data_IF_700145195101
#
_entry.id   IF_700145195101
#
_cell.length_a   1.000
_cell.length_b   1.000
_cell.length_c   1.000
_cell.angle_alpha   90.00
_cell.angle_beta   90.00
_cell.angle_gamma   90.00
#
_symmetry.space_group_name_H-M   'P 1'
#
loop_
_entity.id
_entity.type
_entity.pdbx_description
1 polymer ?
#
# COMPACT_ATOMS: atom_id res chain seq x y z
N UNK A 1 -16.35 -51.93 -49.92
CA UNK A 1 -17.77 -51.33 -49.48
C UNK A 1 -17.07 -50.90 -48.42
N UNK A 2 -17.39 -49.66 -48.45
CA UNK A 2 -17.54 -48.30 -47.13
C UNK A 2 -18.97 -48.51 -46.15
N UNK A 3 -18.87 -48.99 -44.75
CA UNK A 3 -20.36 -48.77 -43.78
C UNK A 3 -20.33 -47.21 -43.29
N UNK A 4 -21.24 -47.45 -44.17
CA UNK A 4 -22.19 -45.93 -43.45
C UNK A 4 -22.68 -46.13 -42.02
N UNK A 5 -21.84 -45.19 -40.61
CA UNK A 5 -22.83 -45.51 -39.51
C UNK A 5 -23.33 -44.08 -39.95
N UNK A 6 -25.04 -44.42 -39.43
CA UNK A 6 -26.25 -44.16 -38.90
C UNK A 6 -26.27 -43.82 -37.68
N UNK A 7 -26.82 -42.36 -37.17
CA UNK A 7 -27.28 -42.17 -35.95
C UNK A 7 -28.87 -42.43 -35.71
N UNK A 8 -29.22 -43.32 -34.82
CA UNK A 8 -30.42 -43.96 -34.58
C UNK A 8 -31.12 -42.26 -34.09
N UNK A 9 -32.17 -42.41 -34.51
CA UNK A 9 -33.59 -41.43 -33.64
C UNK A 9 -34.08 -41.51 -32.40
N UNK A 10 -33.90 -40.99 -31.46
CA UNK A 10 -34.65 -41.01 -30.37
C UNK A 10 -33.42 -40.19 -28.67
N UNK A 11 -34.03 -39.76 -28.03
CA UNK A 11 -35.90 -39.71 -27.72
C UNK A 11 -36.69 -38.53 -28.26
N UNK A 12 -37.98 -38.08 -28.63
CA UNK A 12 -38.36 -36.92 -28.80
C UNK A 12 -39.03 -36.32 -27.11
N UNK A 13 -37.96 -35.31 -26.71
CA UNK A 13 -37.91 -34.52 -25.86
C UNK A 13 -38.45 -33.47 -26.40
N UNK A 14 -39.97 -32.88 -25.42
CA UNK A 14 -39.94 -31.40 -25.51
C UNK A 14 -39.04 -30.63 -25.19
N UNK A 15 -38.16 -29.98 -25.25
CA UNK A 15 -37.60 -28.86 -24.53
C UNK A 15 -38.01 -27.46 -24.84
N UNK A 16 -37.70 -26.16 -23.88
CA UNK A 16 -38.07 -24.66 -24.27
C UNK A 16 -36.83 -24.05 -23.93
N UNK A 17 -36.49 -23.19 -24.41
CA UNK A 17 -34.87 -22.75 -24.43
C UNK A 17 -35.37 -21.14 -24.46
N UNK A 18 -35.19 -21.05 -23.05
CA UNK A 18 -35.57 -19.22 -22.64
C UNK A 18 -33.98 -18.59 -22.47
N UNK A 19 -33.37 -17.93 -23.51
CA UNK A 19 -32.31 -17.16 -23.62
C UNK A 19 -32.61 -16.07 -23.19
N UNK A 20 -31.88 -15.39 -21.88
CA UNK A 20 -31.96 -13.77 -21.36
C UNK A 20 -30.46 -13.12 -21.96
N UNK A 21 -30.20 -11.91 -22.07
CA UNK A 21 -28.79 -11.22 -22.11
C UNK A 21 -27.53 -12.17 -21.47
N UNK A 22 -27.82 -12.74 -20.30
CA UNK A 22 -27.12 -13.30 -19.31
C UNK A 22 -27.23 -14.54 -18.85
N UNK A 23 -28.46 -15.02 -19.14
CA UNK A 23 -28.28 -16.41 -18.99
C UNK A 23 -29.08 -17.22 -20.11
N UNK A 24 -28.72 -18.42 -20.46
CA UNK A 24 -29.54 -19.63 -20.92
C UNK A 24 -29.47 -20.58 -20.25
N UNK A 25 -31.56 -20.66 -19.74
CA UNK A 25 -32.47 -21.56 -19.05
C UNK A 25 -32.42 -23.13 -20.43
N UNK A 26 -32.34 -23.90 -20.09
CA UNK A 26 -32.69 -25.12 -20.54
C UNK A 26 -33.49 -25.58 -20.25
N UNK A 27 -34.47 -25.61 -20.36
CA UNK A 27 -35.61 -26.86 -19.44
C UNK A 27 -36.00 -28.22 -20.42
N UNK A 28 -35.22 -29.42 -19.98
CA UNK A 28 -35.15 -30.41 -20.37
C UNK A 28 -36.51 -31.47 -19.82
N UNK A 29 -37.35 -31.49 -20.15
CA UNK A 29 -39.11 -32.42 -20.13
C UNK A 29 -38.15 -33.93 -19.96
N UNK A 30 -37.39 -34.51 -18.79
CA UNK A 30 -37.29 -35.80 -19.04
C UNK A 30 -39.01 -36.29 -18.48
N UNK A 31 -39.32 -37.30 -19.10
CA UNK A 31 -40.75 -38.05 -18.86
C UNK A 31 -40.04 -38.62 -17.55
N UNK A 32 -40.33 -38.29 -16.18
CA UNK A 32 -40.96 -38.49 -15.05
C UNK A 32 -41.75 -39.22 -14.59
N UNK A 33 -42.10 -40.39 -13.96
CA UNK A 33 -42.89 -41.44 -13.79
C UNK A 33 -43.84 -40.48 -12.74
N UNK A 34 -45.13 -41.28 -12.47
CA UNK A 34 -46.34 -40.26 -12.00
C UNK A 34 -45.47 -40.10 -10.10
N UNK A 35 -46.55 -38.87 -9.62
CA UNK A 35 -46.90 -38.93 -8.28
C UNK A 35 -47.20 -37.99 -7.39
N UNK A 36 -48.54 -37.28 -7.78
CA UNK A 36 -48.84 -37.05 -6.67
C UNK A 36 -49.78 -35.22 -6.83
N UNK A 37 -50.58 -35.17 -6.39
CA UNK A 37 -51.61 -33.95 -6.57
C UNK A 37 -50.92 -32.84 -5.37
N UNK A 38 -51.83 -31.40 -6.14
CA UNK A 38 -51.34 -30.63 -5.27
C UNK A 38 -51.87 -29.07 -6.33
N UNK A 39 -52.82 -29.08 -6.01
CA UNK A 39 -53.55 -27.69 -6.87
C UNK A 39 -53.94 -26.31 -5.69
N UNK A 40 -53.74 -25.14 -6.78
CA UNK A 40 -54.24 -23.94 -6.34
C UNK A 40 -54.05 -22.24 -7.18
N UNK A 41 -54.75 -22.19 -7.97
CA UNK A 41 -55.29 -20.97 -7.86
C UNK A 41 -54.71 -19.75 -8.92
N UNK A 42 -55.15 -19.90 -9.78
CA UNK A 42 -55.81 -18.50 -10.75
C UNK A 42 -55.23 -16.81 -10.13
N UNK A 43 -55.61 -16.14 -11.33
CA UNK A 43 -54.98 -14.19 -10.99
C UNK A 43 -54.56 -14.03 -11.94
N UNK A 44 -55.85 -13.63 -13.23
CA UNK A 44 -55.61 -12.68 -14.23
C UNK A 44 -55.08 -11.04 -14.09
N UNK A 45 -55.42 -10.40 -14.86
CA UNK A 45 -55.39 -9.13 -14.89
C UNK A 45 -53.90 -8.07 -15.71
N UNK A 46 -55.18 -7.83 -16.81
CA UNK A 46 -54.59 -6.56 -18.10
C UNK A 46 -54.13 -5.25 -17.75
N UNK A 47 -53.41 -4.79 -18.69
CA UNK A 47 -53.53 -3.02 -18.74
C UNK A 47 -52.22 -2.29 -19.56
N UNK A 48 -52.42 -2.19 -20.24
CA UNK A 48 -52.02 -0.99 -20.59
C UNK A 48 -50.66 0.13 -20.75
N UNK A 49 -50.25 -0.32 -21.78
CA UNK A 49 -50.15 1.62 -22.52
C UNK A 49 -48.69 2.21 -22.50
N UNK A 50 -47.57 2.53 -23.26
CA UNK A 50 -47.50 3.22 -23.60
C UNK A 50 -46.65 4.29 -23.36
N UNK A 51 -45.32 4.50 -24.45
CA UNK A 51 -44.59 5.84 -24.25
C UNK A 51 -43.27 6.20 -24.56
N UNK A 52 -42.49 5.61 -25.12
CA UNK A 52 -41.11 5.91 -25.41
C UNK A 52 -40.39 7.21 -24.43
N UNK A 53 -38.99 7.50 -23.75
CA UNK A 53 -38.09 7.83 -24.63
C UNK A 53 -36.71 7.52 -23.65
N UNK A 54 -35.80 7.48 -24.26
CA UNK A 54 -34.14 7.44 -24.06
C UNK A 54 -33.35 7.80 -22.72
N UNK A 55 -32.66 6.21 -22.74
CA UNK A 55 -31.51 7.26 -22.05
C UNK A 55 -31.25 5.30 -21.32
N UNK A 56 -30.32 4.65 -21.84
CA UNK A 56 -30.22 3.26 -21.19
C UNK A 56 -28.68 3.53 -20.55
N UNK A 57 -28.65 3.97 -19.11
CA UNK A 57 -27.72 3.28 -18.33
C UNK A 57 -27.92 2.73 -17.56
N UNK A 58 -27.70 0.94 -18.14
CA UNK A 58 -28.04 -0.30 -17.63
C UNK A 58 -26.91 -0.74 -16.06
N UNK A 59 -26.80 0.40 -15.68
CA UNK A 59 -25.67 -0.27 -14.02
C UNK A 59 -26.72 -1.76 -13.77
N UNK A 60 -26.01 -2.45 -13.53
CA UNK A 60 -26.55 -3.57 -12.57
C UNK A 60 -25.36 -4.06 -11.94
N UNK A 61 -26.07 -3.76 -10.22
CA UNK A 61 -25.65 -3.60 -9.08
C UNK A 61 -24.17 -4.17 -8.91
N UNK A 62 -22.88 -3.52 -8.32
CA UNK A 62 -22.15 -4.18 -8.49
C UNK A 62 -21.91 -4.31 -6.99
N UNK A 63 -22.06 -5.56 -6.60
CA UNK A 63 -21.54 -6.41 -5.26
C UNK A 63 -20.08 -6.48 -5.48
N UNK A 64 -19.73 -5.80 -4.63
CA UNK A 64 -18.59 -5.69 -4.90
C UNK A 64 -16.98 -6.74 -5.23
N UNK A 65 -16.72 -6.33 -6.40
CA UNK A 65 -15.73 -6.88 -7.10
C UNK A 65 -14.67 -6.37 -7.10
N UNK A 66 -13.20 -5.92 -6.08
CA UNK A 66 -12.21 -4.84 -5.64
C UNK A 66 -10.96 -5.17 -6.14
N UNK A 67 -10.71 -6.38 -7.00
CA UNK A 67 -9.82 -6.43 -7.25
C UNK A 67 -9.72 -7.04 -8.57
N UNK A 68 -9.79 -6.80 -10.10
CA UNK A 68 -9.99 -7.45 -11.39
C UNK A 68 -8.45 -6.91 -12.42
N UNK A 69 -7.85 -8.15 -11.65
CA UNK A 69 -6.38 -8.48 -13.31
C UNK A 69 -7.00 -9.16 -14.36
N UNK A 70 -6.33 -8.44 -15.82
CA UNK A 70 -7.00 -8.53 -17.15
C UNK A 70 -5.33 -9.56 -17.90
N UNK A 71 -5.73 -11.24 -18.16
CA UNK A 71 -4.59 -10.54 -19.13
C UNK A 71 -5.14 -11.40 -20.68
N UNK A 72 -4.23 -10.71 -21.41
CA UNK A 72 -4.70 -11.26 -22.92
C UNK A 72 -4.87 -12.63 -22.73
N UNK A 73 -6.04 -12.71 -23.57
CA UNK A 73 -6.20 -14.39 -23.98
C UNK A 73 -5.63 -14.79 -25.44
N UNK A 74 -4.68 -15.62 -25.12
CA UNK A 74 -3.56 -16.25 -26.27
C UNK A 74 -4.12 -17.72 -26.47
N UNK A 75 -4.43 -18.78 -27.12
CA UNK A 75 -4.47 -17.88 -28.72
C UNK A 75 -6.05 -16.80 -28.30
N UNK A 76 -6.08 -15.65 -29.21
CA UNK A 76 -7.25 -15.22 -29.16
C UNK A 76 -8.56 -15.91 -29.30
N UNK A 77 -10.00 -15.80 -29.24
CA UNK A 77 -10.81 -16.66 -29.35
C UNK A 77 -10.86 -16.49 -31.37
N UNK A 78 -11.78 -18.00 -31.97
CA UNK A 78 -11.79 -17.63 -32.86
C UNK A 78 -13.13 -16.49 -33.42
N UNK A 79 -13.13 -16.05 -34.74
CA UNK A 79 -13.33 -14.75 -35.05
C UNK A 79 -14.95 -15.29 -35.27
N UNK A 80 -15.96 -13.94 -34.53
CA UNK A 80 -17.17 -14.40 -34.71
C UNK A 80 -18.05 -15.61 -32.99
N UNK A 81 -16.93 -16.01 -32.81
CA UNK A 81 -17.41 -16.28 -30.74
C UNK A 81 -17.90 -15.51 -30.24
N UNK A 82 -18.88 -16.24 -29.26
CA UNK A 82 -19.66 -15.14 -28.40
C UNK A 82 -18.64 -14.57 -27.41
N UNK A 83 -17.49 -14.66 -26.88
CA UNK A 83 -16.64 -13.94 -26.28
C UNK A 83 -16.26 -12.41 -27.05
N UNK A 84 -16.13 -12.28 -28.52
CA UNK A 84 -16.24 -11.41 -29.18
C UNK A 84 -17.34 -10.16 -28.60
N UNK A 85 -18.61 -10.76 -28.22
CA UNK A 85 -20.01 -10.02 -28.26
C UNK A 85 -20.47 -8.94 -29.27
N UNK A 86 -20.03 -9.94 -30.44
CA UNK A 86 -20.58 -9.26 -31.64
C UNK A 86 -19.53 -8.55 -31.96
N UNK A 87 -18.31 -8.21 -31.80
CA UNK A 87 -17.28 -7.71 -32.30
C UNK A 87 -16.35 -8.29 -33.56
N UNK A 88 -15.67 -7.64 -34.08
CA UNK A 88 -14.42 -8.53 -34.82
C UNK A 88 -12.73 -8.41 -34.63
N UNK A 89 -12.19 -9.67 -34.82
CA UNK A 89 -10.90 -9.26 -34.94
C UNK A 89 -9.87 -8.31 -35.70
N UNK A 90 -9.44 -7.43 -34.89
CA UNK A 90 -8.81 -5.80 -35.19
C UNK A 90 -9.90 -4.75 -34.75
N UNK A 91 -10.94 -5.12 -33.88
CA UNK A 91 -11.30 -4.07 -33.13
C UNK A 91 -11.16 -3.73 -31.60
N UNK A 92 -10.56 -4.44 -31.33
CA UNK A 92 -9.92 -4.91 -29.87
C UNK A 92 -9.74 -6.19 -29.68
N UNK A 93 -9.49 -6.98 -28.57
CA UNK A 93 -9.16 -8.14 -27.85
C UNK A 93 -10.15 -8.91 -27.16
N UNK A 94 -10.05 -10.04 -26.88
CA UNK A 94 -10.57 -10.63 -26.09
C UNK A 94 -9.41 -10.82 -24.30
N UNK A 95 -9.80 -10.21 -23.48
CA UNK A 95 -9.06 -10.78 -22.15
C UNK A 95 -9.81 -11.50 -21.24
N UNK A 96 -8.84 -12.57 -20.46
CA UNK A 96 -9.35 -12.98 -19.38
C UNK A 96 -9.04 -11.83 -18.21
N UNK A 97 -10.15 -12.01 -17.55
CA UNK A 97 -10.65 -11.08 -15.92
C UNK A 97 -11.17 -11.96 -15.01
N UNK A 98 -10.07 -11.23 -14.09
CA UNK A 98 -9.92 -12.82 -13.05
C UNK A 98 -10.29 -11.50 -11.58
N UNK A 99 -11.29 -11.74 -10.93
CA UNK A 99 -12.27 -10.71 -10.26
C UNK A 99 -12.10 -11.36 -8.77
N UNK A 100 -11.42 -11.09 -7.83
CA UNK A 100 -11.42 -11.63 -6.31
C UNK A 100 -12.81 -10.68 -5.77
N UNK A 101 -13.78 -11.54 -4.92
CA UNK A 101 -14.12 -10.81 -3.98
C UNK A 101 -13.87 -10.90 -2.03
N UNK A 102 -14.14 -9.16 -2.07
CA UNK A 102 -12.68 -9.06 -0.24
C UNK A 102 -13.40 -10.44 0.84
N UNK A 103 -14.51 -10.62 0.75
CA UNK A 103 -15.18 -11.10 2.06
C UNK A 103 -15.00 -12.87 1.89
N UNK A 104 -15.07 -13.25 0.70
CA UNK A 104 -15.46 -14.78 0.32
C UNK A 104 -13.83 -15.69 0.05
N UNK A 105 -13.18 -14.90 -0.46
CA UNK A 105 -11.90 -15.78 -1.09
C UNK A 105 -12.40 -16.01 -2.24
N UNK A 106 -13.47 -16.11 -2.95
CA UNK A 106 -13.98 -16.48 -4.29
C UNK A 106 -13.36 -15.53 -5.31
N UNK A 107 -12.92 -15.91 -6.14
CA UNK A 107 -12.51 -15.55 -7.43
C UNK A 107 -13.46 -15.44 -8.51
N UNK A 108 -13.75 -15.05 -9.43
CA UNK A 108 -14.28 -14.77 -10.71
C UNK A 108 -13.46 -14.99 -11.55
N UNK A 109 -13.15 -15.74 -13.01
CA UNK A 109 -12.50 -15.50 -13.94
C UNK A 109 -13.90 -15.36 -15.47
N UNK A 110 -13.45 -14.75 -16.29
CA UNK A 110 -14.43 -14.53 -17.21
C UNK A 110 -13.95 -13.75 -18.11
N UNK A 111 -14.17 -14.40 -19.58
CA UNK A 111 -13.97 -13.77 -20.94
C UNK A 111 -14.27 -12.69 -21.05
N UNK A 112 -13.71 -11.43 -21.28
CA UNK A 112 -14.52 -10.01 -21.87
C UNK A 112 -13.20 -9.46 -23.17
N UNK A 113 -14.71 -8.95 -23.88
CA UNK A 113 -13.80 -8.18 -24.82
C UNK A 113 -13.53 -6.75 -24.74
N UNK A 114 -12.84 -6.06 -24.74
CA UNK A 114 -12.53 -4.86 -24.72
C UNK A 114 -11.83 -4.26 -26.35
N UNK A 115 -12.40 -3.05 -26.26
CA UNK A 115 -11.84 -1.74 -27.72
C UNK A 115 -10.52 -1.69 -27.52
N UNK A 116 -9.96 -0.83 -26.55
CA UNK A 116 -9.26 -1.24 -26.02
C UNK A 116 -8.19 -1.78 -25.17
N UNK A 117 -6.96 -2.14 -24.91
CA UNK A 117 -6.17 -3.26 -24.25
C UNK A 117 -6.87 -2.17 -22.75
N UNK A 118 -7.11 -2.99 -21.26
CA UNK A 118 -7.65 -2.16 -20.35
C UNK A 118 -6.37 -1.41 -19.90
N UNK A 119 -6.71 0.02 -19.33
CA UNK A 119 -5.56 0.28 -19.21
C UNK A 119 -4.55 -0.28 -18.52
N UNK A 120 -3.29 -0.02 -19.10
CA UNK A 120 -2.23 -0.11 -18.25
C UNK A 120 -2.35 0.68 -16.93
N UNK A 121 -3.18 0.46 -16.04
CA UNK A 121 -2.89 0.84 -15.02
C UNK A 121 -1.30 0.65 -14.33
N UNK A 122 -0.52 1.15 -15.17
CA UNK A 122 1.18 1.08 -15.76
C UNK A 122 1.61 0.48 -14.41
N UNK A 123 1.62 -0.79 -14.52
CA UNK A 123 2.38 -1.80 -13.80
C UNK A 123 2.61 -0.73 -12.23
N UNK A 124 2.10 -0.57 -11.09
CA UNK A 124 2.77 0.44 -10.94
C UNK A 124 3.81 -0.19 -9.71
N UNK A 125 4.64 -0.06 -9.73
CA UNK A 125 6.07 -0.29 -9.23
C UNK A 125 5.65 -0.25 -7.73
N UNK A 126 5.57 -1.51 -6.81
CA UNK A 126 5.48 -1.18 -5.57
C UNK A 126 6.32 -0.26 -4.72
N UNK A 127 7.70 -0.36 -5.17
CA UNK A 127 9.06 0.43 -4.85
C UNK A 127 8.45 2.09 -4.95
N UNK A 128 7.98 2.74 -5.90
CA UNK A 128 7.53 4.13 -6.32
C UNK A 128 6.40 4.06 -4.99
N UNK A 129 5.43 3.29 -4.97
CA UNK A 129 4.69 3.60 -3.97
C UNK A 129 5.26 3.33 -2.81
N UNK A 130 5.90 2.85 -2.07
CA UNK A 130 7.14 3.17 -1.30
C UNK A 130 7.58 4.49 -0.91
N UNK A 131 8.37 4.71 -1.59
CA UNK A 131 8.56 6.49 -1.77
C UNK A 131 7.47 7.08 -1.20
N UNK A 132 6.35 7.14 -1.99
CA UNK A 132 5.24 7.84 -2.01
C UNK A 132 4.72 7.52 -0.17
N UNK A 133 4.88 6.65 0.28
CA UNK A 133 4.57 6.48 1.77
C UNK A 133 5.15 6.97 2.27
N UNK A 134 6.79 6.90 2.22
CA UNK A 134 7.82 7.51 2.95
C UNK A 134 7.61 9.47 2.80
N UNK A 135 7.18 9.44 1.89
CA UNK A 135 7.09 11.02 1.39
C UNK A 135 6.05 11.85 2.35
N UNK A 136 4.96 10.76 2.82
CA UNK A 136 3.73 11.12 3.50
C UNK A 136 4.07 11.34 5.16
N UNK A 137 5.43 10.95 5.32
CA UNK A 137 5.17 10.41 6.73
C UNK A 137 5.89 12.23 7.32
N UNK A 138 6.82 12.69 6.14
CA UNK A 138 7.23 13.92 6.92
C UNK A 138 8.16 14.02 8.17
N UNK A 139 9.05 12.90 7.30
CA UNK A 139 10.49 12.71 8.44
C UNK A 139 11.45 14.08 8.84
N UNK A 140 11.50 14.11 9.99
CA UNK A 140 11.77 14.77 10.21
C UNK A 140 13.91 15.01 11.16
N UNK A 141 14.45 15.80 11.10
CA UNK A 141 15.61 15.59 11.90
C UNK A 141 15.50 15.41 13.05
N UNK A 142 16.41 14.56 13.82
CA UNK A 142 16.38 14.36 15.57
C UNK A 142 16.09 15.49 16.29
N UNK A 143 14.98 15.38 17.34
CA UNK A 143 14.60 16.51 18.11
C UNK A 143 15.44 17.16 19.54
N UNK A 144 16.96 17.21 19.24
CA UNK A 144 18.13 17.21 20.16
C UNK A 144 17.45 18.23 21.25
N UNK A 145 17.57 17.10 22.65
CA UNK A 145 16.87 18.11 23.68
C UNK A 145 18.03 18.48 24.45
N UNK A 146 18.22 18.83 25.58
CA UNK A 146 19.05 19.70 26.00
C UNK A 146 18.62 20.11 27.54
N UNK A 147 19.67 19.19 28.96
CA UNK A 147 19.22 20.04 29.91
C UNK A 147 19.12 22.04 30.05
N UNK A 148 19.75 22.43 29.71
CA UNK A 148 20.25 23.63 29.25
C UNK A 148 20.12 24.28 27.83
N UNK A 149 19.27 24.15 26.88
CA UNK A 149 19.30 24.88 25.66
C UNK A 149 19.76 26.26 25.39
N UNK A 150 19.70 26.73 26.52
CA UNK A 150 21.07 28.30 26.08
C UNK A 150 21.63 28.83 27.40
N UNK A 151 22.27 27.18 28.07
CA UNK A 151 23.44 27.74 28.86
C UNK A 151 24.44 26.97 28.87
N UNK A 152 25.71 27.46 29.31
CA UNK A 152 27.06 27.05 28.99
C UNK A 152 27.22 25.68 29.71
N UNK A 153 27.99 25.11 28.74
CA UNK A 153 28.44 23.97 29.31
C UNK A 153 30.45 23.75 29.96
N UNK A 154 31.01 22.77 30.84
CA UNK A 154 31.64 22.88 31.40
C UNK A 154 33.21 22.05 30.79
N UNK A 155 34.27 22.43 29.98
CA UNK A 155 35.04 21.31 29.87
C UNK A 155 35.24 20.09 30.95
N UNK A 156 36.01 18.99 30.50
CA UNK A 156 35.65 17.98 31.54
C UNK A 156 34.14 17.65 32.24
N UNK A 157 33.30 18.14 31.68
CA UNK A 157 31.80 17.71 32.18
C UNK A 157 30.66 16.76 31.62
N UNK A 158 30.55 15.62 31.98
CA UNK A 158 30.10 14.78 30.63
C UNK A 158 28.60 15.60 30.31
N UNK A 159 28.47 15.43 28.95
CA UNK A 159 27.54 15.96 28.42
C UNK A 159 26.76 14.37 28.01
N UNK A 160 25.32 14.30 28.32
CA UNK A 160 24.39 13.24 27.85
C UNK A 160 23.60 14.00 26.61
N UNK A 161 23.33 13.22 25.25
CA UNK A 161 22.73 12.95 24.09
C UNK A 161 21.71 12.41 24.44
N UNK A 162 20.66 12.85 24.14
CA UNK A 162 19.31 12.75 24.16
C UNK A 162 18.53 13.39 22.85
N UNK A 163 17.61 12.42 22.21
CA UNK A 163 16.44 13.63 21.50
C UNK A 163 15.15 13.19 22.09
N UNK A 164 14.31 13.65 21.76
CA UNK A 164 13.01 13.64 22.34
C UNK A 164 12.27 12.52 21.18
N UNK A 165 11.67 11.67 21.36
CA UNK A 165 10.88 10.47 20.24
C UNK A 165 9.82 11.18 20.27
N UNK A 166 9.09 11.29 18.77
CA UNK A 166 7.98 11.53 18.10
C UNK A 166 7.96 10.58 17.05
N UNK A 167 6.70 10.54 16.17
CA UNK A 167 6.71 9.63 14.98
C UNK A 167 7.28 10.23 13.78
N UNK A 168 7.63 11.72 13.47
CA UNK A 168 8.42 12.24 12.57
C UNK A 168 10.05 12.45 13.36
N UNK A 169 10.25 12.15 14.55
CA UNK A 169 11.51 12.75 14.61
C UNK A 169 12.69 11.36 15.48
N UNK A 170 11.62 10.26 15.87
CA UNK A 170 12.47 9.54 16.09
C UNK A 170 12.12 7.91 15.06
N UNK A 171 9.96 7.40 15.16
CA UNK A 171 9.70 6.99 14.63
C UNK A 171 9.74 5.58 15.96
N UNK A 172 8.36 5.20 15.64
CA UNK A 172 8.05 4.22 14.65
C UNK A 172 7.21 5.18 13.92
N UNK A 173 6.93 5.57 12.27
CA UNK A 173 5.94 6.20 11.66
C UNK A 173 5.52 5.32 10.59
N UNK A 174 4.39 5.34 10.41
CA UNK A 174 3.48 4.49 9.34
C UNK A 174 2.59 5.33 8.32
N UNK A 175 2.70 4.99 7.12
CA UNK A 175 2.17 5.23 6.15
C UNK A 175 2.06 4.38 5.07
N UNK A 176 0.56 4.92 3.88
CA UNK A 176 0.45 4.03 2.95
C UNK A 176 0.67 4.59 1.81
N UNK A 177 0.85 4.19 0.81
CA UNK A 177 0.32 5.10 -0.99
C UNK A 177 -0.42 3.84 -1.82
N UNK A 178 -1.14 3.91 -2.30
CA UNK A 178 -2.43 3.07 -3.21
C UNK A 178 -2.30 4.12 -4.93
N UNK A 179 -2.29 2.89 -5.39
CA UNK A 179 -2.71 3.12 -7.03
C UNK A 179 -2.93 2.21 -8.16
N UNK A 180 -3.64 1.75 -9.06
CA UNK A 180 -3.85 0.92 -9.55
C UNK A 180 -4.26 -0.54 -8.93
N UNK A 181 -5.27 -0.39 -7.64
CA UNK A 181 -5.72 -1.23 -6.83
C UNK A 181 -4.15 -2.13 -6.37
N UNK A 182 -3.33 -1.67 -6.03
CA UNK A 182 -1.77 -1.93 -5.46
C UNK A 182 -1.96 -0.87 -4.61
N UNK A 183 -1.72 -1.37 -3.18
CA UNK A 183 -1.61 -0.79 -1.73
C UNK A 183 0.03 -1.08 -1.15
N UNK A 184 0.75 -0.26 -0.82
CA UNK A 184 1.93 -0.61 0.19
C UNK A 184 1.94 0.49 1.66
N UNK A 185 2.31 -0.59 2.56
CA UNK A 185 2.39 -0.03 3.63
C UNK A 185 3.97 0.40 3.65
N UNK A 186 4.67 1.52 4.15
CA UNK A 186 5.84 1.53 4.89
C UNK A 186 5.70 1.98 6.31
N UNK A 187 6.79 1.26 7.26
CA UNK A 187 7.27 2.02 8.66
C UNK A 187 8.53 2.33 8.72
N UNK A 188 8.66 3.62 9.19
CA UNK A 188 10.27 4.26 9.27
C UNK A 188 10.60 4.23 10.49
N UNK A 189 12.09 3.85 11.35
CA UNK A 189 11.98 3.81 12.59
C UNK A 189 13.75 4.64 12.45
N UNK A 190 14.17 5.59 13.43
CA UNK A 190 15.75 5.66 13.47
C UNK A 190 16.37 4.41 13.46
N UNK A 191 17.32 4.26 13.47
CA UNK A 191 18.28 3.19 13.38
C UNK A 191 20.03 3.26 14.49
N UNK A 192 20.24 4.91 13.85
CA UNK A 192 20.82 5.22 14.60
C UNK A 192 21.08 6.99 14.56
N UNK A 193 21.69 7.91 15.74
CA UNK A 193 22.07 8.79 15.29
C UNK A 193 23.89 9.01 15.37
N UNK A 194 24.34 9.74 14.36
CA UNK A 194 25.68 9.68 14.33
C UNK A 194 25.93 11.85 14.90
N UNK A 195 26.10 11.90 15.75
CA UNK A 195 26.55 12.97 16.02
C UNK A 195 28.70 13.65 16.01
N UNK A 196 28.45 15.46 15.47
CA UNK A 196 29.28 15.70 15.20
C UNK A 196 30.09 16.85 16.19
N UNK A 197 30.69 17.01 17.13
CA UNK A 197 30.14 17.97 18.18
C UNK A 197 30.83 18.84 17.90
N UNK A 198 31.34 19.34 16.65
CA UNK A 198 32.05 20.46 16.66
C UNK A 198 33.35 20.87 17.13
N UNK A 199 33.98 20.04 17.97
CA UNK A 199 35.63 19.87 17.88
C UNK A 199 36.53 19.19 17.51
N UNK A 200 36.02 18.29 16.57
CA UNK A 200 36.43 17.33 15.45
C UNK A 200 36.43 16.13 16.00
N UNK A 201 35.04 16.07 17.30
CA UNK A 201 34.79 14.59 17.85
C UNK A 201 33.15 14.00 16.97
N UNK A 202 33.16 12.96 16.55
CA UNK A 202 32.43 12.17 16.65
C UNK A 202 31.48 11.26 17.38
N UNK A 203 30.56 11.11 18.08
CA UNK A 203 30.01 10.25 19.22
C UNK A 203 28.44 9.70 17.84
N UNK A 204 28.43 7.92 18.10
CA UNK A 204 27.38 7.64 17.22
C UNK A 204 26.62 6.95 18.29
N UNK A 205 25.17 7.43 18.38
CA UNK A 205 24.14 6.38 19.47
C UNK A 205 23.49 5.36 18.20
N UNK A 206 23.34 4.15 18.95
CA UNK A 206 22.22 2.73 18.28
C UNK A 206 20.90 3.36 19.24
N UNK A 207 20.71 4.52 19.83
CA UNK A 207 19.15 4.76 20.60
C UNK A 207 19.03 6.21 20.65
N UNK A 208 17.93 6.83 21.05
CA UNK A 208 17.30 8.03 21.71
C UNK A 208 18.02 8.42 22.49
N UNK A 209 19.57 8.19 23.43
CA UNK A 209 20.35 8.58 24.62
C UNK A 209 19.23 8.30 25.75
N UNK A 210 19.89 8.42 26.34
CA UNK A 210 19.40 9.20 28.10
C UNK A 210 18.95 10.36 28.07
N UNK A 211 18.22 10.99 28.83
CA UNK A 211 17.71 12.02 29.48
C UNK A 211 18.06 12.15 30.59
N UNK A 212 19.15 13.20 30.85
CA UNK A 212 20.23 14.00 31.88
C UNK A 212 18.85 13.83 33.32
N UNK A 213 19.03 13.70 34.47
CA UNK A 213 18.75 14.13 35.37
C UNK A 213 19.82 14.98 36.46
N UNK A 214 19.36 15.77 37.17
CA UNK A 214 20.22 16.50 37.96
C UNK A 214 21.00 15.73 39.35
N UNK A 215 20.16 14.79 39.67
CA UNK A 215 20.96 13.47 40.59
C UNK A 215 22.03 13.01 39.89
N UNK A 216 22.47 12.92 38.50
CA UNK A 216 23.55 12.48 37.80
C UNK A 216 24.58 13.30 38.19
N UNK A 217 24.72 14.40 38.78
CA UNK A 217 26.19 15.23 38.40
C UNK A 217 26.98 14.84 37.54
N UNK A 218 28.04 14.24 37.82
CA UNK A 218 29.18 14.12 37.01
C UNK A 218 29.44 13.04 36.42
N UNK A 219 28.43 11.90 36.26
CA UNK A 219 28.56 10.57 36.06
C UNK A 219 28.32 10.91 34.46
N UNK A 220 28.98 9.79 34.09
CA UNK A 220 28.22 9.56 32.48
C UNK A 220 26.95 9.29 31.85
N UNK A 221 27.05 9.48 30.79
CA UNK A 221 25.71 8.81 30.24
C UNK A 221 25.67 7.70 30.41
N UNK A 222 24.88 6.70 30.61
CA UNK A 222 24.52 5.13 30.39
C UNK A 222 24.57 4.74 28.88
N UNK A 223 24.35 5.88 27.84
CA UNK A 223 23.62 5.25 26.86
C UNK A 223 24.75 5.88 26.40
N UNK A 224 24.74 7.15 25.34
CA UNK A 224 25.38 8.32 24.67
C UNK A 224 26.17 9.43 25.58
N UNK A 225 26.99 9.44 24.97
CA UNK A 225 27.48 11.06 26.23
C UNK A 225 28.81 11.52 25.41
N UNK A 226 29.48 12.60 25.53
CA UNK A 226 30.55 13.28 24.89
C UNK A 226 31.33 14.04 26.01
N UNK A 227 32.51 14.05 26.05
CA UNK A 227 33.23 14.99 27.21
C UNK A 227 33.92 16.08 26.11
N UNK A 228 33.84 17.00 26.16
CA UNK A 228 34.54 18.50 25.56
C UNK A 228 35.85 18.25 26.37
N UNK A 229 37.17 18.42 25.54
CA UNK A 229 38.23 18.65 26.56
C UNK A 229 38.63 20.71 26.47
N UNK A 230 38.25 21.22 25.15
CA UNK A 230 38.79 22.45 24.94
C UNK A 230 37.86 23.33 25.00
N UNK A 231 37.45 24.57 25.49
CA UNK A 231 36.55 25.66 25.39
C UNK A 231 36.33 26.22 24.26
N UNK A 232 34.90 26.17 24.05
CA UNK A 232 34.46 26.88 22.57
C UNK A 232 34.88 28.04 21.85
N UNK A 233 35.29 29.07 23.01
CA UNK A 233 36.25 30.35 23.01
C UNK A 233 36.81 30.65 21.44
N UNK A 234 37.00 29.66 21.10
CA UNK A 234 38.28 29.56 19.50
C UNK A 234 37.32 29.26 18.44
N UNK A 235 36.06 28.41 18.26
CA UNK A 235 35.05 28.28 17.74
C UNK A 235 34.47 29.65 16.89
N UNK A 236 33.76 29.21 15.31
CA UNK A 236 33.23 30.63 15.42
C UNK A 236 32.03 30.94 15.77
N UNK A 237 31.57 32.06 16.40
CA UNK A 237 30.72 32.84 17.49
C UNK A 237 31.07 32.23 18.62
N UNK A 238 32.11 31.75 18.98
CA UNK A 238 32.60 31.18 20.27
C UNK A 238 31.49 30.12 21.01
N UNK A 239 31.27 29.63 19.95
CA UNK A 239 30.18 28.02 20.02
C UNK A 239 30.66 26.77 19.63
N UNK A 240 30.19 25.82 19.73
CA UNK A 240 30.49 24.76 18.94
C UNK A 240 29.23 23.85 18.12
N UNK A 241 29.23 23.84 16.72
CA UNK A 241 28.06 23.80 15.84
C UNK A 241 27.83 21.93 15.74
N UNK A 242 27.14 21.80 16.71
CA UNK A 242 26.47 20.34 16.96
C UNK A 242 25.50 19.75 16.02
N UNK A 243 26.20 19.07 15.12
CA UNK A 243 24.81 18.26 13.88
C UNK A 243 24.70 17.20 14.75
N UNK A 244 23.42 16.46 14.67
CA UNK A 244 22.73 15.04 15.13
C UNK A 244 22.25 14.71 13.31
N UNK A 245 22.57 13.58 13.34
CA UNK A 245 22.75 12.94 11.85
C UNK A 245 21.64 11.77 11.91
N UNK A 246 20.53 11.37 11.97
CA UNK A 246 19.31 10.30 11.79
C UNK A 246 19.61 9.77 10.60
N UNK A 247 19.69 8.03 11.13
CA UNK A 247 19.81 6.89 9.98
C UNK A 247 18.64 6.33 10.16
N UNK A 248 17.25 6.75 9.04
CA UNK A 248 15.88 6.09 9.06
C UNK A 248 15.91 4.27 8.49
N UNK A 249 15.92 3.43 9.15
CA UNK A 249 15.26 2.45 8.37
C UNK A 249 14.20 2.28 8.09
N UNK A 250 13.58 1.89 6.96
CA UNK A 250 11.99 2.29 6.28
C UNK A 250 11.68 0.44 6.08
N UNK A 251 11.08 0.05 6.34
CA UNK A 251 10.78 -1.52 5.93
C UNK A 251 8.91 -1.27 5.65
N UNK A 252 8.85 -1.85 3.86
CA UNK A 252 7.80 -1.24 3.43
C UNK A 252 7.08 -3.17 2.90
N UNK A 253 6.37 -3.02 2.62
CA UNK A 253 5.42 -4.25 1.51
C UNK A 253 3.77 -3.87 1.26
N UNK A 254 3.96 -4.42 -0.05
CA UNK A 254 2.41 -4.43 -0.51
C UNK A 254 2.76 -4.57 -2.06
N UNK A 255 1.62 -4.95 -2.71
CA UNK A 255 1.59 -5.42 -3.74
C UNK A 255 2.47 -6.40 -4.68
N UNK A 256 2.60 -7.82 -4.06
CA UNK A 256 3.13 -9.01 -4.06
C UNK A 256 5.14 -9.08 -3.42
N UNK A 257 5.15 -7.33 -3.48
CA UNK A 257 6.84 -7.17 -2.96
C UNK A 257 6.86 -6.77 -1.27
N UNK A 258 8.57 -6.81 -1.31
CA UNK A 258 8.70 -5.90 -0.43
C UNK A 258 10.16 -5.47 0.17
N UNK A 259 10.45 -4.53 0.52
CA UNK A 259 11.64 -3.86 0.56
C UNK A 259 12.34 -3.10 1.85
N UNK A 260 13.03 -2.54 1.98
CA UNK A 260 13.94 -1.50 2.41
C UNK A 260 14.52 -0.31 2.11
N UNK A 261 14.22 0.96 2.53
CA UNK A 261 14.16 2.15 2.04
C UNK A 261 15.10 2.42 3.13
N UNK A 262 16.19 3.67 3.06
CA UNK A 262 16.94 4.62 3.68
C UNK A 262 16.75 5.97 3.73
N UNK A 263 17.21 6.65 4.93
CA UNK A 263 16.26 7.89 4.95
C UNK A 263 17.70 8.71 5.80
N UNK A 264 18.38 10.05 5.40
CA UNK A 264 19.32 10.85 6.53
C UNK A 264 18.37 11.95 6.94
N UNK A 265 18.17 12.44 7.92
CA UNK A 265 18.06 13.78 8.40
C UNK A 265 18.89 14.34 9.71
N UNK A 266 18.80 15.15 9.41
CA UNK A 266 19.79 16.41 10.28
C UNK A 266 18.88 17.53 10.90
N UNK A 267 19.78 17.58 11.97
CA UNK A 267 19.34 18.89 13.12
C UNK A 267 20.69 19.18 13.48
N UNK A 268 20.63 20.79 13.42
CA UNK A 268 21.91 21.60 14.24
C UNK A 268 21.68 22.15 15.31
N UNK A 269 22.81 22.09 16.23
CA UNK A 269 22.41 23.56 17.50
C UNK A 269 23.84 23.84 17.69
N UNK A 270 23.62 25.09 18.52
CA UNK A 270 24.70 25.45 18.85
C UNK A 270 24.98 25.39 20.57
N UNK A 271 26.20 25.12 20.88
CA UNK A 271 26.88 24.77 22.04
C UNK A 271 27.59 25.68 22.62
N UNK A 272 27.57 26.12 24.12
CA UNK A 272 28.95 27.22 24.43
C UNK A 272 29.48 26.34 25.72
N UNK A 273 30.73 26.09 25.39
CA UNK A 273 31.59 25.36 26.46
C UNK A 273 32.75 26.19 27.14
N UNK A 274 32.77 26.31 28.33
CA UNK A 274 33.75 27.32 29.11
C UNK A 274 34.70 26.72 30.03
N UNK A 275 35.14 27.36 30.41
CA UNK A 275 36.33 26.74 31.73
C UNK A 275 35.63 27.42 32.99
N UNK A 276 35.65 26.70 34.12
CA UNK A 276 35.39 27.34 35.61
C UNK A 276 36.74 27.34 36.05
N UNK A 277 37.36 29.05 36.16
CA UNK A 277 38.55 29.67 36.31
C UNK A 277 37.95 30.04 38.47
N UNK A 278 38.59 29.19 39.25
CA UNK A 278 39.09 29.48 40.70
C UNK A 278 39.93 30.77 40.88
N UNK A 279 38.97 31.88 41.02
CA UNK A 279 39.64 33.45 41.47
C UNK A 279 40.69 32.67 42.69
N UNK A 280 41.53 32.64 43.39
CA UNK A 280 42.60 32.45 44.50
C UNK A 280 42.79 33.93 45.37
#
# INVERSE_FOLDING_TARGET
MPAVAVADEGPKGSGNTKCGMYTCQVEVNVPGQAGGQGSGGSGTGAGGGGGSAGGGAGGGKDTDLTNCTYKLADPQPPAGSLEWKGHEPGDGAVYEETCRWNDSGNTIVRMVWLAEPPGEEAAVDPAVLAQQAVDKMTLLGPDIASPRPTGKYVVGVPMWLWVNQSATTYGPNTASASAGGVTVTAIAKVSKIDWRMGDGSTVTCTGPGTPYNGSAGMAESPTCGHVYSTTSAGAPGGRYAVTATSTWTIDWQGGGAAGQLTEIRQSDVQVAIGEVQVVR
#
